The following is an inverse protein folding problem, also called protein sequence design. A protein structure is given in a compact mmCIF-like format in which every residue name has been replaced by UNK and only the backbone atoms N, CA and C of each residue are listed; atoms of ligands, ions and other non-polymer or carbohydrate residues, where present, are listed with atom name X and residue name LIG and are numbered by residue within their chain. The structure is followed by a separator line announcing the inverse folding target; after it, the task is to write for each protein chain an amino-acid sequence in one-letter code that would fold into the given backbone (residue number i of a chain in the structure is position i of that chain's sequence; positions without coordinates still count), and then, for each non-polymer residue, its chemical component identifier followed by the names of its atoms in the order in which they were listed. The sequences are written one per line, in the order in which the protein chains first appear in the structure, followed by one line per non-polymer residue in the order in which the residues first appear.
data_IF_484504022702
#
_entry.id   IF_484504022702
#
_cell.length_a   1.000
_cell.length_b   1.000
_cell.length_c   1.000
_cell.angle_alpha   90.00
_cell.angle_beta   90.00
_cell.angle_gamma   90.00
#
_symmetry.space_group_name_H-M   'P 1'
#
loop_
_entity.id
_entity.type
_entity.pdbx_description
1 polymer ?
#
# COMPACT_ATOMS: atom_id res chain seq x y z
N UNK A 1 15.10 -12.72 0.70
CA UNK A 1 14.33 -11.20 1.85
C UNK A 1 12.71 -11.61 1.20
N UNK A 2 11.71 -11.11 2.42
CA UNK A 2 10.62 -11.27 1.69
C UNK A 2 10.48 -9.53 1.62
N UNK A 3 10.04 -9.21 0.29
CA UNK A 3 9.20 -7.77 0.16
C UNK A 3 9.11 -6.95 1.06
N UNK A 4 7.78 -7.17 1.85
CA UNK A 4 7.79 -6.39 3.05
C UNK A 4 8.77 -6.36 4.09
N UNK A 5 9.61 -7.15 4.21
CA UNK A 5 10.56 -6.58 4.97
C UNK A 5 11.70 -6.09 4.62
N UNK A 6 12.00 -6.12 3.29
CA UNK A 6 12.90 -4.94 2.87
C UNK A 6 12.05 -3.87 2.57
N UNK A 7 11.08 -3.33 2.74
CA UNK A 7 10.57 -2.00 1.91
C UNK A 7 10.34 -1.60 4.02
N UNK A 8 9.84 -2.65 4.66
CA UNK A 8 9.51 -2.35 6.33
C UNK A 8 10.83 -1.59 6.69
N UNK A 9 11.99 -2.36 6.46
CA UNK A 9 13.75 -1.94 6.97
C UNK A 9 13.80 -0.60 6.49
N UNK A 10 13.41 -0.79 5.38
CA UNK A 10 14.11 0.43 4.93
C UNK A 10 13.12 2.01 5.24
N UNK A 11 12.07 2.49 5.11
CA UNK A 11 11.20 2.69 6.06
C UNK A 11 11.84 3.15 7.40
N UNK A 12 11.66 1.88 8.43
CA UNK A 12 12.13 2.65 9.67
C UNK A 12 13.60 2.83 9.75
N UNK A 13 14.18 3.30 9.16
CA UNK A 13 15.40 3.64 9.23
C UNK A 13 15.00 5.47 9.72
N UNK A 14 16.20 5.80 10.15
CA UNK A 14 15.59 7.35 11.31
C UNK A 14 15.95 8.23 10.35
N UNK A 15 16.53 8.55 8.76
CA UNK A 15 16.35 8.83 8.42
C UNK A 15 15.10 9.15 7.30
N UNK A 16 14.16 10.54 7.12
CA UNK A 16 12.82 10.74 6.54
C UNK A 16 12.87 9.76 5.01
N UNK A 17 13.09 8.74 5.13
CA UNK A 17 13.15 7.76 4.32
C UNK A 17 11.62 8.01 3.68
N UNK A 18 11.54 8.13 2.25
CA UNK A 18 10.30 7.96 1.24
C UNK A 18 10.39 7.16 0.14
N UNK A 19 9.38 6.33 0.04
CA UNK A 19 9.82 5.17 -0.73
C UNK A 19 8.10 6.28 -2.03
N UNK A 20 8.26 6.70 -3.14
CA UNK A 20 7.17 7.26 -3.81
C UNK A 20 7.45 6.11 -5.10
N UNK A 21 6.10 5.68 -5.48
CA UNK A 21 5.97 5.11 -6.88
C UNK A 21 5.09 5.51 -7.90
N UNK A 22 4.89 6.02 -9.28
CA UNK A 22 3.90 6.37 -10.11
C UNK A 22 2.70 5.55 -9.58
N UNK A 23 1.45 6.95 -9.35
CA UNK A 23 0.00 6.45 -9.17
C UNK A 23 -0.15 6.61 -8.06
N UNK A 24 0.78 8.06 -7.44
CA UNK A 24 0.43 8.37 -6.29
C UNK A 24 -0.02 7.84 -4.70
N UNK A 25 1.04 6.31 -5.47
CA UNK A 25 1.43 5.47 -4.10
C UNK A 25 2.65 5.68 -3.57
N UNK A 26 2.74 5.95 -2.34
CA UNK A 26 4.31 6.47 -1.14
C UNK A 26 3.70 5.84 0.06
N UNK A 27 4.94 5.36 0.42
CA UNK A 27 5.24 5.07 2.32
C UNK A 27 6.46 6.27 2.84
N UNK A 28 6.27 5.93 3.58
CA UNK A 28 7.09 6.79 4.97
C UNK A 28 6.97 6.83 6.75
N UNK A 29 8.01 7.28 7.26
CA UNK A 29 7.92 6.79 8.39
C UNK A 29 7.69 8.81 8.92
N UNK A 30 6.78 9.05 10.00
CA UNK A 30 6.67 10.16 10.18
C UNK A 30 6.95 10.88 11.60
N UNK A 31 7.20 9.22 12.86
CA UNK A 31 7.32 9.78 13.77
C UNK A 31 7.76 8.23 14.57
N UNK A 32 8.50 7.81 15.23
CA UNK A 32 8.43 6.78 16.11
C UNK A 32 7.44 5.76 16.15
N UNK A 33 6.73 4.68 16.00
CA UNK A 33 6.06 4.00 15.13
C UNK A 33 4.63 4.65 14.93
N UNK A 34 5.12 5.82 13.75
CA UNK A 34 4.14 5.99 12.96
C UNK A 34 4.04 6.05 11.52
N UNK A 35 4.07 5.21 10.75
CA UNK A 35 4.12 5.65 9.72
C UNK A 35 2.81 5.76 8.61
N UNK A 36 3.31 6.21 7.99
CA UNK A 36 1.94 6.82 6.69
C UNK A 36 2.13 5.85 5.51
N UNK A 37 0.97 5.62 4.70
CA UNK A 37 0.68 5.48 3.32
C UNK A 37 -0.01 6.42 2.61
N UNK A 38 0.35 6.90 1.40
CA UNK A 38 -0.70 7.64 0.65
C UNK A 38 -0.54 6.45 -0.32
N UNK A 39 -1.57 6.70 -1.04
CA UNK A 39 -2.26 5.95 -2.60
C UNK A 39 -3.96 6.72 -3.03
N UNK A 40 -3.89 6.29 -4.35
CA UNK A 40 -4.70 6.76 -4.99
C UNK A 40 -5.79 5.28 -4.81
N UNK A 41 -7.20 6.11 -5.32
CA UNK A 41 -8.29 5.36 -4.72
C UNK A 41 -9.25 6.35 -6.44
N UNK A 42 -10.01 5.30 -7.12
CA UNK A 42 -10.88 5.60 -8.52
C UNK A 42 -11.87 5.27 -7.84
N UNK A 43 -12.93 6.33 -8.00
CA UNK A 43 -14.12 6.36 -7.11
C UNK A 43 -15.27 7.29 -8.10
N UNK A 44 -15.83 6.90 -8.67
CA UNK A 44 -17.01 7.28 -9.79
C UNK A 44 -16.42 8.31 -11.14
N UNK A 45 -15.24 8.23 -11.69
CA UNK A 45 -14.49 7.73 -12.31
C UNK A 45 -13.73 9.17 -12.14
N UNK A 46 -13.13 9.60 -11.33
CA UNK A 46 -12.47 10.50 -10.59
C UNK A 46 -11.03 9.97 -9.31
N UNK A 47 -10.15 10.14 -9.73
CA UNK A 47 -9.19 9.75 -9.00
C UNK A 47 -8.43 10.48 -7.68
N UNK A 48 -9.00 9.67 -6.62
CA UNK A 48 -8.65 10.91 -5.19
C UNK A 48 -7.21 10.38 -4.54
N UNK A 49 -6.53 11.08 -4.05
CA UNK A 49 -5.44 11.13 -3.34
C UNK A 49 -6.11 10.33 -1.74
N UNK A 50 -5.39 9.40 -1.14
CA UNK A 50 -6.15 9.26 0.02
C UNK A 50 -4.99 8.75 1.19
N UNK A 51 -4.98 8.60 2.18
CA UNK A 51 -4.03 8.37 3.41
C UNK A 51 -4.24 7.71 4.34
N UNK A 52 -3.26 6.96 4.64
CA UNK A 52 -3.60 5.57 6.12
C UNK A 52 -2.08 5.82 6.75
N UNK A 53 -2.69 5.37 8.01
CA UNK A 53 -1.32 5.94 9.24
C UNK A 53 -1.51 4.15 9.58
N UNK A 54 -0.26 3.71 10.05
CA UNK A 54 0.17 2.57 11.01
C UNK A 54 1.25 2.18 12.11
N UNK A 55 1.15 1.87 13.21
CA UNK A 55 1.73 1.92 13.97
C UNK A 55 3.22 1.17 13.87
N UNK A 56 3.27 -0.14 12.60
CA UNK A 56 4.25 -0.71 12.50
C UNK A 56 4.37 -0.95 11.26
N UNK A 57 6.09 -0.81 10.88
CA UNK A 57 6.67 -0.45 9.31
C UNK A 57 6.17 -1.94 8.44
N UNK A 58 5.97 -3.11 9.04
CA UNK A 58 5.59 -4.58 8.70
C UNK A 58 4.25 -4.19 8.01
N UNK A 59 3.42 -3.84 8.87
CA UNK A 59 1.77 -3.25 8.15
C UNK A 59 1.84 -2.35 7.79
N UNK A 60 2.25 -1.50 7.30
CA UNK A 60 2.37 -0.32 6.58
C UNK A 60 2.88 -0.84 5.09
N UNK A 61 4.22 -1.69 5.33
CA UNK A 61 4.67 -1.76 3.91
C UNK A 61 3.59 -3.61 3.36
N UNK A 62 2.90 -4.34 3.94
CA UNK A 62 1.90 -5.41 3.43
C UNK A 62 0.83 -4.09 2.49
N UNK A 63 0.40 -3.67 3.38
CA UNK A 63 -0.62 -2.29 2.76
C UNK A 63 -0.12 -1.90 1.76
N UNK A 64 1.31 -1.20 1.49
CA UNK A 64 1.28 -0.40 0.32
C UNK A 64 1.90 -1.66 -0.85
N UNK A 65 2.35 -2.85 -0.50
CA UNK A 65 2.04 -3.85 -1.63
C UNK A 65 0.82 -4.09 -2.17
N UNK A 66 -0.10 -4.61 -1.26
CA UNK A 66 -1.66 -4.34 -1.35
C UNK A 66 -2.03 -3.53 -2.62
N UNK A 67 -1.61 -2.53 -2.09
CA UNK A 67 -1.93 -1.12 -2.93
C UNK A 67 -1.29 -1.50 -4.50
N UNK A 68 0.00 -1.44 -4.67
CA UNK A 68 0.46 -1.33 -5.70
C UNK A 68 0.33 -2.82 -6.36
N UNK A 69 -0.15 -3.76 -6.18
CA UNK A 69 -0.55 -4.98 -6.73
C UNK A 69 -1.99 -4.75 -7.04
N UNK A 70 -3.02 -4.01 -6.83
CA UNK A 70 -4.36 -3.62 -6.93
C UNK A 70 -3.99 -2.40 -8.40
N UNK A 71 -2.97 -1.03 -8.17
CA UNK A 71 -2.51 -0.51 -9.20
C UNK A 71 -2.38 -1.04 -10.40
N UNK A 72 -1.20 -2.23 -10.20
CA UNK A 72 -0.90 -2.86 -11.33
C UNK A 72 -1.85 -3.97 -12.22
N UNK A 73 -3.05 -4.36 -11.57
CA UNK A 73 -3.51 -5.48 -11.86
C UNK A 73 -5.17 -4.58 -12.27
N UNK A 74 -5.05 -3.10 -12.28
CA UNK A 74 -6.30 -2.25 -12.55
C UNK A 74 -7.58 -2.73 -11.46
N UNK A 75 -8.53 -2.28 -11.95
CA UNK A 75 -9.82 -2.20 -11.19
C UNK A 75 -10.46 -3.24 -10.92
N UNK A 76 -9.86 -4.04 -11.87
CA UNK A 76 -9.90 -6.16 -11.58
C UNK A 76 -9.23 -6.63 -10.50
N UNK A 77 -8.63 -6.17 -9.47
CA UNK A 77 -7.87 -6.50 -8.08
C UNK A 77 -9.05 -6.27 -7.04
N UNK A 78 -9.45 -5.27 -7.56
CA UNK A 78 -11.14 -5.39 -6.01
C UNK A 78 -12.23 -6.77 -6.19
N UNK A 79 -12.00 -7.15 -7.71
CA UNK A 79 -12.84 -8.27 -7.46
C UNK A 79 -12.78 -9.93 -7.00
N UNK A 80 -11.28 -9.82 -6.72
CA UNK A 80 -10.39 -11.30 -6.83
C UNK A 80 -10.72 -11.49 -5.13
N UNK A 81 -11.47 -11.22 -4.33
CA UNK A 81 -11.61 -11.15 -3.08
C UNK A 81 -13.04 -12.03 -2.65
N UNK A 82 -14.56 -11.90 -3.95
CA UNK A 82 -15.23 -12.52 -3.22
C UNK A 82 -15.97 -12.83 -5.03
N UNK A 83 -16.26 -13.94 -5.26
CA UNK A 83 -17.57 -15.01 -6.44
C UNK A 83 -16.56 -15.12 -6.75
N UNK A 84 -16.41 -16.64 -7.90
CA UNK A 84 -17.51 -17.64 -7.41
C UNK A 84 -16.60 -19.35 -7.22
N UNK A 85 -17.31 -20.49 -6.39
CA UNK A 85 -18.54 -20.92 -6.60
C UNK A 85 -19.02 -21.88 -8.12
N UNK A 86 -18.62 -22.32 -8.33
CA UNK A 86 -19.30 -23.86 -8.68
C UNK A 86 -17.71 -25.29 -8.77
N UNK A 87 -17.89 -26.22 -8.89
CA UNK A 87 -18.75 -27.29 -8.50
C UNK A 87 -18.41 -28.47 -8.11
N UNK A 88 -18.68 -29.65 -7.73
CA UNK A 88 -18.62 -31.17 -7.48
C UNK A 88 -19.45 -31.04 -6.21
#
# INVERSE_FOLDING_TARGET
MDEVEAIAKTVNLPADFEIRLPGGLSICRLAENQFHVEYEVEQDGDTELREKSFKTAEAAAKFFIERRHAQKLGGDYAEMEDEESDDE
#
